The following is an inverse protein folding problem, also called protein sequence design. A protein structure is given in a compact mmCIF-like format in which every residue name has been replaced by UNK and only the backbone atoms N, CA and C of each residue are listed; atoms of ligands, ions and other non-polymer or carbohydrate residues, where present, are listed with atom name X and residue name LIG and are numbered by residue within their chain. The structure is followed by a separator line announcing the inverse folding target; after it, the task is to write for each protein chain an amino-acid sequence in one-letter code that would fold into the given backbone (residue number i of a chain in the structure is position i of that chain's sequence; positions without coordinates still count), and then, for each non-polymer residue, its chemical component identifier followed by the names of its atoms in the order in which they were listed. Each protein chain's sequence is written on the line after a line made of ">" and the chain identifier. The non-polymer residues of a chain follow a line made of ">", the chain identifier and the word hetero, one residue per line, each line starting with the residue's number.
data_IF_422860924323
#
_entry.id   IF_422860924323
#
_cell.length_a   1.000
_cell.length_b   1.000
_cell.length_c   1.000
_cell.angle_alpha   90.00
_cell.angle_beta   90.00
_cell.angle_gamma   90.00
#
_symmetry.space_group_name_H-M   'P 1'
#
loop_
_entity.id
_entity.type
_entity.pdbx_description
1 polymer ?
#
# COMPACT_ATOMS: atom_id res chain seq x y z
N UNK A 1 12.61 57.15 -68.59
CA UNK A 1 11.72 55.69 -68.76
C UNK A 1 12.28 55.15 -67.07
N UNK A 2 11.30 55.15 -65.76
CA UNK A 2 12.10 54.55 -64.75
C UNK A 2 11.23 53.12 -64.18
N UNK A 3 12.32 52.19 -64.28
CA UNK A 3 11.38 51.07 -64.17
C UNK A 3 11.35 50.80 -62.34
N UNK A 4 10.46 50.51 -61.60
CA UNK A 4 10.37 50.27 -60.34
C UNK A 4 10.96 48.56 -59.72
N UNK A 5 11.79 48.28 -59.25
CA UNK A 5 12.72 46.90 -58.70
C UNK A 5 11.65 46.67 -57.79
N UNK A 6 10.62 45.79 -58.32
CA UNK A 6 9.61 44.78 -57.13
C UNK A 6 10.98 43.87 -56.58
N UNK A 7 10.64 44.58 -54.90
CA UNK A 7 11.45 43.66 -53.82
C UNK A 7 10.79 42.42 -53.06
N UNK A 8 10.54 41.14 -54.06
CA UNK A 8 9.93 39.89 -53.04
C UNK A 8 10.57 39.76 -52.45
N UNK A 9 9.95 39.62 -51.18
CA UNK A 9 10.22 39.33 -49.78
C UNK A 9 9.77 37.54 -49.61
N UNK A 10 10.27 36.81 -49.49
CA UNK A 10 10.26 35.49 -49.36
C UNK A 10 10.39 35.18 -48.03
N UNK A 11 8.75 34.89 -47.39
CA UNK A 11 9.20 34.68 -45.82
C UNK A 11 9.20 33.37 -45.71
N UNK A 12 10.16 32.84 -45.02
CA UNK A 12 10.10 31.25 -44.92
C UNK A 12 9.59 30.97 -43.64
N UNK A 13 8.55 30.37 -43.61
CA UNK A 13 8.11 29.72 -42.54
C UNK A 13 8.76 28.38 -41.94
N UNK A 14 9.49 28.67 -40.80
CA UNK A 14 9.75 27.29 -40.54
C UNK A 14 8.83 26.98 -39.66
N UNK A 15 8.29 25.73 -39.78
CA UNK A 15 7.37 25.09 -38.96
C UNK A 15 8.77 24.32 -38.34
N UNK A 16 8.49 25.06 -37.24
CA UNK A 16 9.08 24.02 -35.73
C UNK A 16 7.87 23.27 -35.37
N UNK A 17 8.04 22.07 -35.62
CA UNK A 17 8.02 20.59 -35.39
C UNK A 17 8.48 20.39 -33.78
N UNK A 18 7.47 20.65 -33.21
CA UNK A 18 7.23 19.98 -31.65
C UNK A 18 7.03 18.82 -31.91
N UNK A 19 8.07 18.06 -32.14
CA UNK A 19 7.78 16.49 -31.32
C UNK A 19 7.22 16.58 -29.85
N UNK A 20 6.37 16.67 -29.54
CA UNK A 20 5.67 16.38 -27.96
C UNK A 20 5.80 14.97 -28.19
N UNK A 21 6.84 14.52 -27.66
CA UNK A 21 6.85 13.39 -26.69
C UNK A 21 5.36 12.95 -25.72
N UNK A 22 4.45 12.94 -26.39
CA UNK A 22 3.17 12.72 -25.62
C UNK A 22 2.89 11.50 -24.39
N UNK A 23 3.67 12.35 -23.15
CA UNK A 23 3.62 11.69 -22.06
C UNK A 23 2.11 11.34 -21.75
N UNK A 24 1.73 9.94 -21.71
CA UNK A 24 0.49 9.63 -21.10
C UNK A 24 -0.04 10.17 -19.75
N UNK A 25 -1.05 11.13 -19.77
CA UNK A 25 -0.95 12.21 -18.75
C UNK A 25 -1.70 11.07 -17.65
N UNK A 26 -0.97 10.98 -16.58
CA UNK A 26 -0.62 10.18 -15.40
C UNK A 26 -2.45 10.78 -14.19
N UNK A 27 -2.67 9.35 -13.94
CA UNK A 27 -3.95 9.98 -13.06
C UNK A 27 -3.30 9.98 -11.44
N UNK A 28 -3.69 10.18 -10.67
CA UNK A 28 -3.15 9.78 -9.09
C UNK A 28 -4.76 9.77 -8.50
N UNK A 29 -4.87 8.58 -7.66
CA UNK A 29 -6.02 8.47 -7.12
C UNK A 29 -5.61 7.81 -5.87
N UNK A 30 -6.28 8.41 -4.53
CA UNK A 30 -6.09 8.05 -3.05
C UNK A 30 -6.92 6.96 -2.32
N UNK A 31 -6.81 6.15 -2.29
CA UNK A 31 -7.91 4.88 -1.91
C UNK A 31 -7.28 4.60 0.13
N UNK A 32 -8.31 5.08 0.90
CA UNK A 32 -7.97 4.82 2.04
C UNK A 32 -8.43 3.56 3.04
N UNK A 33 -7.75 2.77 3.34
CA UNK A 33 -8.44 1.35 3.40
C UNK A 33 -9.62 1.36 4.00
N UNK A 34 -10.39 0.07 4.18
CA UNK A 34 -11.91 0.26 4.51
C UNK A 34 -11.94 -0.39 6.08
N UNK A 35 -11.89 0.10 7.25
CA UNK A 35 -11.95 -0.39 8.46
C UNK A 35 -12.95 -1.75 9.21
N UNK A 36 -14.03 -1.36 8.14
CA UNK A 36 -14.83 -2.73 8.68
C UNK A 36 -14.34 -4.21 7.70
N UNK A 37 -13.33 -3.99 7.19
CA UNK A 37 -12.67 -4.98 6.44
C UNK A 37 -11.11 -5.33 6.92
N UNK A 38 -10.70 -4.42 7.18
CA UNK A 38 -9.47 -4.32 8.23
C UNK A 38 -8.92 -4.73 9.63
N UNK A 39 -8.18 -5.60 9.99
CA UNK A 39 -8.31 -6.36 11.46
C UNK A 39 -6.41 -7.09 11.31
N UNK A 40 -6.39 -7.61 12.25
CA UNK A 40 -5.42 -8.29 13.10
C UNK A 40 -5.67 -9.48 13.20
N UNK A 41 -4.59 -11.06 12.71
CA UNK A 41 -5.02 -12.33 13.66
C UNK A 41 -3.28 -12.54 14.88
N UNK A 42 -3.82 -12.78 15.89
CA UNK A 42 -2.72 -12.66 16.92
C UNK A 42 -2.48 -14.48 17.18
N UNK A 43 -1.84 -15.07 17.03
CA UNK A 43 -1.26 -16.35 17.39
C UNK A 43 -0.82 -16.60 18.43
N UNK A 44 -1.58 -16.80 19.71
CA UNK A 44 -0.39 -17.39 20.83
C UNK A 44 0.32 -18.59 20.63
N UNK A 45 1.42 -18.04 21.15
CA UNK A 45 2.94 -18.73 21.18
C UNK A 45 2.71 -20.26 21.77
N UNK A 46 2.45 -19.86 23.24
CA UNK A 46 1.92 -21.08 24.29
C UNK A 46 1.02 -21.72 23.61
N UNK A 47 -0.44 -21.48 23.59
CA UNK A 47 -1.77 -22.19 23.14
C UNK A 47 -2.14 -22.65 21.76
N UNK A 48 -1.18 -21.87 21.13
CA UNK A 48 -1.43 -22.16 19.61
C UNK A 48 -3.06 -21.68 18.73
N UNK A 49 -3.72 -20.95 19.89
CA UNK A 49 -4.59 -20.79 19.18
C UNK A 49 -4.70 -19.12 18.69
N UNK A 50 -5.80 -18.79 17.86
CA UNK A 50 -5.99 -17.39 16.89
C UNK A 50 -7.11 -16.94 17.22
N UNK A 51 -6.36 -15.19 18.05
CA UNK A 51 -7.40 -14.25 18.04
C UNK A 51 -7.74 -13.54 16.48
N UNK A 52 -8.69 -13.31 16.84
CA UNK A 52 -9.28 -12.53 15.32
C UNK A 52 -9.67 -11.30 16.00
N UNK A 53 -9.13 -10.00 15.43
CA UNK A 53 -9.67 -8.75 15.61
C UNK A 53 -9.89 -8.34 14.29
N UNK A 54 -11.35 -7.66 14.43
CA UNK A 54 -11.76 -6.98 13.12
C UNK A 54 -13.25 -6.17 13.26
N UNK A 55 -13.64 -5.65 12.16
CA UNK A 55 -14.33 -4.62 11.93
C UNK A 55 -14.19 -3.29 12.92
N UNK A 56 -14.01 -2.53 12.29
CA UNK A 56 -13.62 -1.05 13.32
C UNK A 56 -12.84 -0.80 14.49
N UNK A 57 -11.59 -1.63 13.98
CA UNK A 57 -10.26 -1.66 15.01
C UNK A 57 -10.16 -0.39 14.93
N UNK A 58 -9.23 0.35 16.16
CA UNK A 58 -8.71 1.36 16.21
C UNK A 58 -7.39 1.38 15.68
N UNK A 59 -6.39 0.21 15.74
CA UNK A 59 -5.37 -0.20 15.86
C UNK A 59 -5.19 -1.84 15.15
N UNK A 60 -4.48 -1.65 14.16
CA UNK A 60 -4.17 -3.18 13.45
C UNK A 60 -2.69 -3.78 14.07
N UNK A 61 -2.23 -5.00 14.42
CA UNK A 61 -1.20 -5.18 15.13
C UNK A 61 -0.25 -6.12 13.84
N UNK A 62 1.63 -6.08 13.77
CA UNK A 62 2.03 -6.68 12.50
C UNK A 62 3.40 -6.98 13.72
N UNK A 63 3.57 -8.27 13.78
CA UNK A 63 5.39 -8.69 13.77
C UNK A 63 4.74 -9.52 15.41
N UNK A 64 5.53 -10.11 16.14
CA UNK A 64 5.86 -10.69 16.92
C UNK A 64 6.44 -9.66 18.62
N UNK A 65 5.49 -10.09 19.29
CA UNK A 65 5.41 -9.49 20.70
C UNK A 65 6.63 -10.15 21.25
N UNK A 66 7.68 -9.01 21.67
CA UNK A 66 9.34 -9.32 22.45
C UNK A 66 9.09 -9.52 23.63
N UNK A 67 8.02 -9.65 24.05
CA UNK A 67 7.64 -10.08 25.73
C UNK A 67 6.76 -11.53 26.02
N UNK A 68 5.79 -11.97 25.19
CA UNK A 68 4.86 -13.05 24.97
C UNK A 68 5.11 -14.18 24.09
N UNK A 69 6.25 -13.51 22.64
CA UNK A 69 6.25 -14.15 21.60
C UNK A 69 5.14 -14.58 20.52
N UNK A 70 3.89 -14.07 21.18
CA UNK A 70 2.96 -14.09 20.27
C UNK A 70 2.77 -13.41 18.70
N UNK A 71 2.59 -14.00 17.88
CA UNK A 71 2.86 -13.37 16.51
C UNK A 71 1.56 -12.82 16.15
N UNK A 72 1.30 -11.58 15.53
CA UNK A 72 0.25 -11.06 14.95
C UNK A 72 0.96 -10.36 13.24
N UNK A 73 -0.17 -10.34 12.72
CA UNK A 73 -0.45 -10.43 11.30
C UNK A 73 -1.82 -9.43 10.87
N UNK A 74 -1.38 -8.38 10.65
CA UNK A 74 -2.33 -6.87 10.22
C UNK A 74 -2.87 -7.68 8.59
N UNK A 75 -4.15 -7.15 8.46
CA UNK A 75 -4.56 -7.10 7.41
C UNK A 75 -5.56 -5.87 6.81
N UNK A 76 -5.21 -5.18 5.63
CA UNK A 76 -5.47 -4.42 5.08
C UNK A 76 -6.36 -4.39 4.05
N UNK A 77 -7.50 -3.68 3.81
CA UNK A 77 -8.38 -4.16 2.62
C UNK A 77 -8.43 -2.59 1.82
N UNK A 78 -7.94 -2.40 0.52
CA UNK A 78 -7.67 -1.05 0.06
C UNK A 78 -9.00 -1.90 -1.46
N UNK A 79 -10.31 -0.97 -1.26
CA UNK A 79 -11.30 -1.16 -2.51
C UNK A 79 -11.00 -0.60 -4.18
N UNK A 80 -10.67 -1.70 -5.12
CA UNK A 80 -9.68 -0.55 -6.11
C UNK A 80 -10.94 -0.10 -7.04
N UNK A 81 -12.36 -0.63 -7.02
CA UNK A 81 -13.34 -0.20 -7.72
C UNK A 81 -14.17 0.50 -7.33
N UNK A 82 -15.25 1.37 -8.49
CA UNK A 82 -16.05 1.68 -8.02
C UNK A 82 -15.27 3.60 -8.29
N UNK A 83 -16.11 4.67 -7.87
CA UNK A 83 -15.70 5.95 -8.09
C UNK A 83 -14.43 6.28 -7.18
N UNK A 84 -13.48 6.67 -7.95
CA UNK A 84 -11.69 7.03 -7.29
C UNK A 84 -11.05 5.75 -7.20
N UNK A 85 -11.59 4.87 -7.71
CA UNK A 85 -10.77 3.52 -7.65
C UNK A 85 -9.93 3.82 -8.90
N UNK A 86 -8.96 2.54 -8.84
CA UNK A 86 -8.38 1.91 -10.20
C UNK A 86 -8.65 1.02 -10.82
N UNK A 87 -9.14 1.82 -12.49
CA UNK A 87 -9.49 0.70 -13.44
C UNK A 87 -8.75 -0.42 -13.76
N UNK A 88 -8.97 -1.32 -14.01
CA UNK A 88 -8.84 -2.34 -14.12
C UNK A 88 -7.80 -3.14 -15.19
N UNK A 89 -7.65 -2.26 -16.19
CA UNK A 89 -6.65 -2.29 -17.16
C UNK A 89 -5.54 -0.65 -16.99
N UNK A 90 -5.71 0.19 -16.02
CA UNK A 90 -4.54 1.05 -16.13
C UNK A 90 -3.65 0.11 -16.59
N UNK A 91 -1.96 1.16 -17.02
CA UNK A 91 -1.68 0.78 -16.47
C UNK A 91 -0.76 1.49 -15.27
N UNK A 92 -0.09 0.79 -14.27
CA UNK A 92 0.52 1.12 -13.28
C UNK A 92 1.93 1.91 -13.23
N UNK A 93 2.16 3.33 -13.25
CA UNK A 93 3.14 3.57 -12.96
C UNK A 93 3.99 3.76 -11.77
N UNK A 94 3.64 3.55 -10.42
CA UNK A 94 3.43 3.95 -9.12
C UNK A 94 2.39 3.69 -8.42
N UNK A 95 3.00 2.86 -6.91
CA UNK A 95 2.16 2.82 -6.20
C UNK A 95 2.86 2.88 -4.52
N UNK A 96 1.65 3.64 -3.87
CA UNK A 96 2.62 3.59 -2.38
C UNK A 96 1.77 3.35 -1.35
N UNK A 97 2.21 2.36 -0.06
CA UNK A 97 1.10 2.56 1.05
C UNK A 97 1.24 3.52 2.23
N UNK A 98 0.97 4.00 2.47
CA UNK A 98 1.61 5.00 3.98
C UNK A 98 0.79 4.69 5.28
N UNK A 99 1.42 4.54 5.99
CA UNK A 99 1.11 3.98 7.44
C UNK A 99 1.40 4.96 8.53
N UNK A 100 0.86 4.92 9.37
CA UNK A 100 1.38 5.66 10.73
C UNK A 100 1.21 4.90 11.60
N UNK A 101 2.24 4.67 12.19
CA UNK A 101 2.61 3.85 13.40
C UNK A 101 3.13 4.48 14.63
N UNK A 102 1.72 3.99 15.55
CA UNK A 102 1.49 4.21 16.83
C UNK A 102 2.71 3.89 17.63
N UNK A 103 2.97 2.60 17.59
CA UNK A 103 3.53 1.95 18.56
C UNK A 103 4.56 1.28 17.99
N UNK A 104 5.83 0.96 18.64
CA UNK A 104 6.94 0.29 17.99
C UNK A 104 7.77 -0.92 19.62
N UNK A 105 7.67 -2.12 19.92
CA UNK A 105 8.34 -2.55 20.41
C UNK A 105 9.35 -3.96 19.77
N UNK A 106 10.10 -4.01 20.36
CA UNK A 106 10.80 -3.10 21.28
C UNK A 106 11.41 -2.03 20.89
N UNK A 107 11.57 -0.63 22.01
CA UNK A 107 11.98 0.36 21.64
C UNK A 107 13.45 1.41 21.35
N UNK A 108 14.17 -0.04 20.50
CA UNK A 108 15.50 -0.35 19.95
C UNK A 108 15.18 -1.36 18.51
N UNK A 109 16.40 -0.87 18.23
CA UNK A 109 16.63 -1.58 17.12
C UNK A 109 15.83 -1.34 15.74
N UNK A 110 15.82 -2.03 14.78
CA UNK A 110 14.88 -2.21 13.38
C UNK A 110 14.37 -3.63 13.48
N UNK A 111 12.85 -3.46 12.87
CA UNK A 111 12.00 -4.40 12.39
C UNK A 111 11.94 -4.84 11.62
N UNK A 112 12.45 -6.09 10.97
CA UNK A 112 11.91 -6.46 9.70
C UNK A 112 10.90 -6.60 8.82
N UNK A 113 10.24 -6.15 8.09
CA UNK A 113 8.86 -6.39 8.26
C UNK A 113 8.46 -6.72 6.57
N UNK A 114 7.50 -7.17 6.45
CA UNK A 114 7.27 -7.93 5.02
C UNK A 114 5.40 -7.25 4.69
N UNK A 115 5.53 -7.36 3.36
CA UNK A 115 3.95 -6.70 3.17
C UNK A 115 3.68 -8.24 1.87
N UNK A 116 2.62 -8.74 2.43
CA UNK A 116 2.37 -10.36 1.28
C UNK A 116 1.05 -9.38 0.52
N UNK A 117 0.63 -9.49 -0.55
CA UNK A 117 -0.56 -9.34 -1.51
C UNK A 117 -1.12 -10.24 -1.55
N UNK A 118 -2.26 -10.83 -0.47
CA UNK A 118 -3.08 -11.62 -0.36
C UNK A 118 -4.26 -11.42 -1.57
N UNK A 119 -5.56 -12.75 -0.79
CA UNK A 119 -7.15 -12.62 -1.87
C UNK A 119 -7.56 -13.47 -0.70
N UNK A 120 -7.58 -12.32 0.45
CA UNK A 120 -8.72 -12.99 1.45
C UNK A 120 -10.23 -12.24 1.50
N UNK A 121 -10.89 -13.04 1.57
CA UNK A 121 -13.07 -12.93 1.27
C UNK A 121 -13.24 -11.75 2.61
N UNK A 122 -13.08 -10.54 2.46
CA UNK A 122 -14.45 -9.66 3.37
C UNK A 122 -15.87 -9.67 3.22
N UNK A 123 -16.03 -9.70 4.77
CA UNK A 123 -15.97 -9.70 6.09
C UNK A 123 -15.30 -10.55 6.43
N UNK A 124 -15.06 -11.81 5.96
CA UNK A 124 -14.57 -12.98 6.80
C UNK A 124 -12.84 -12.81 7.14
N UNK A 125 -12.71 -11.98 7.72
CA UNK A 125 -11.23 -12.27 8.04
C UNK A 125 -10.78 -13.64 9.15
N UNK A 126 -10.39 -14.82 9.06
CA UNK A 126 -10.59 -15.65 9.68
C UNK A 126 -9.09 -16.76 10.54
N UNK A 127 -9.50 -17.38 11.13
CA UNK A 127 -7.64 -17.60 11.55
C UNK A 127 -6.88 -18.64 10.88
N UNK A 128 -7.57 -18.79 9.96
CA UNK A 128 -6.72 -19.39 8.55
C UNK A 128 -6.32 -18.73 7.64
N UNK A 129 -6.16 -17.56 7.78
CA UNK A 129 -5.65 -16.15 6.74
C UNK A 129 -4.57 -16.08 7.53
N UNK A 130 -4.30 -16.51 8.62
CA UNK A 130 -2.85 -16.37 9.07
C UNK A 130 -2.12 -17.19 8.49
N UNK A 131 -2.09 -18.73 8.51
CA UNK A 131 -1.75 -19.88 7.68
C UNK A 131 -1.22 -19.18 6.46
N UNK A 132 0.11 -19.33 5.89
CA UNK A 132 0.67 -18.68 4.48
C UNK A 132 1.01 -20.03 3.41
N UNK A 133 0.65 -21.45 4.08
CA UNK A 133 0.17 -22.82 2.74
C UNK A 133 -1.46 -22.81 2.95
N UNK A 134 -2.41 -21.63 3.38
CA UNK A 134 -4.07 -22.16 3.33
C UNK A 134 -3.65 -20.62 2.93
N UNK A 135 -3.21 -19.83 2.92
CA UNK A 135 -3.55 -18.04 1.76
C UNK A 135 -1.94 -17.89 1.62
N UNK A 136 -1.80 -18.07 0.49
CA UNK A 136 -0.53 -17.67 -0.21
C UNK A 136 -0.50 -16.87 -0.26
N UNK A 137 0.76 -15.98 -0.37
CA UNK A 137 0.61 -14.62 -1.24
C UNK A 137 1.23 -14.58 -2.44
N UNK A 138 0.22 -13.94 -3.00
CA UNK A 138 0.09 -13.36 -4.62
C UNK A 138 1.65 -12.66 -5.46
N UNK A 139 2.09 -11.94 -4.55
CA UNK A 139 3.61 -11.49 -4.11
C UNK A 139 3.88 -11.14 -2.77
N UNK A 140 5.09 -10.60 -2.70
CA UNK A 140 5.49 -9.92 -1.37
C UNK A 140 6.73 -8.83 -1.47
N UNK A 141 7.06 -8.54 -0.88
CA UNK A 141 7.81 -6.89 -0.52
C UNK A 141 8.78 -7.41 1.01
N UNK A 142 9.96 -6.68 0.77
CA UNK A 142 9.97 -6.37 2.35
C UNK A 142 10.56 -5.16 2.59
N UNK A 143 10.30 -4.68 4.22
CA UNK A 143 10.96 -2.66 4.52
C UNK A 143 10.99 -2.92 5.51
N UNK A 144 12.05 -2.33 6.16
CA UNK A 144 12.57 -2.16 7.70
C UNK A 144 11.37 -0.94 8.45
N UNK A 145 11.10 -1.02 9.23
CA UNK A 145 10.42 -0.08 10.72
C UNK A 145 12.12 0.03 11.39
N UNK A 146 11.84 1.18 11.56
CA UNK A 146 12.85 1.97 12.38
C UNK A 146 12.37 2.70 13.74
N UNK A 147 12.73 2.81 14.51
CA UNK A 147 12.71 3.39 15.82
C UNK A 147 12.10 4.89 15.60
N UNK A 148 12.61 5.35 15.10
CA UNK A 148 12.12 6.76 14.41
C UNK A 148 11.33 6.84 14.16
N UNK A 149 10.38 5.71 13.40
CA UNK A 149 8.94 6.00 12.19
C UNK A 149 8.40 6.38 14.14
N UNK A 150 8.58 5.33 15.08
CA UNK A 150 7.37 6.10 16.01
C UNK A 150 6.32 7.38 16.13
N UNK A 151 5.45 7.09 15.91
CA UNK A 151 4.29 8.18 16.07
C UNK A 151 4.95 9.65 14.44
N UNK A 152 4.95 8.31 13.12
CA UNK A 152 4.91 9.14 11.85
C UNK A 152 4.59 8.23 11.03
N UNK A 153 4.53 8.50 9.90
CA UNK A 153 4.32 7.68 8.45
C UNK A 153 5.22 7.49 8.16
N UNK A 154 4.91 6.05 7.95
CA UNK A 154 5.93 5.11 6.70
C UNK A 154 5.36 5.06 5.56
N UNK A 155 6.22 5.28 4.47
CA UNK A 155 6.10 5.26 3.47
C UNK A 155 6.16 4.07 2.55
N UNK A 156 5.82 3.24 1.65
CA UNK A 156 6.29 1.77 1.26
C UNK A 156 5.85 1.83 -0.20
N UNK A 157 6.89 1.87 -0.74
CA UNK A 157 6.57 1.44 -2.14
C UNK A 157 6.02 -0.14 -2.63
N UNK A 158 4.78 0.26 -2.97
CA UNK A 158 4.07 -1.25 -3.34
C UNK A 158 3.69 -1.10 -4.64
N UNK A 159 4.66 -0.59 -5.98
CA UNK A 159 4.16 -0.66 -7.27
C UNK A 159 4.17 -1.89 -7.55
N UNK A 160 5.08 -2.95 -7.18
CA UNK A 160 5.12 -4.42 -7.74
C UNK A 160 3.86 -5.36 -7.36
N UNK A 161 3.54 -4.75 -6.23
CA UNK A 161 2.11 -5.56 -5.63
C UNK A 161 1.20 -5.03 -6.45
N UNK A 162 1.07 -3.73 -6.38
CA UNK A 162 -0.16 -3.32 -7.31
C UNK A 162 -0.35 -3.37 -8.62
N UNK A 163 0.93 -3.97 -9.43
CA UNK A 163 0.99 -4.35 -10.89
C UNK A 163 0.26 -6.12 -10.46
N UNK A 164 0.87 -6.64 -10.07
CA UNK A 164 0.34 -7.83 -9.98
C UNK A 164 -1.18 -7.98 -9.54
N UNK A 165 -1.72 -6.88 -8.84
CA UNK A 165 -3.11 -7.10 -8.10
C UNK A 165 -3.87 -6.74 -9.49
N UNK A 166 -3.04 -5.93 -10.31
CA UNK A 166 -3.72 -5.39 -12.00
C UNK A 166 -4.09 -6.59 -12.41
N UNK A 167 -2.59 -7.42 -12.59
CA UNK A 167 -2.79 -8.54 -13.62
C UNK A 167 -3.34 -10.07 -12.95
N UNK A 168 -3.65 -9.46 -11.96
CA UNK A 168 -5.02 -10.95 -11.25
C UNK A 168 -6.24 -10.53 -11.63
N UNK A 169 -6.46 -8.92 -11.68
CA UNK A 169 -7.83 -8.55 -11.96
C UNK A 169 -8.80 -8.90 -10.60
N UNK A 170 -7.90 -8.23 -9.53
CA UNK A 170 -8.73 -8.03 -8.26
C UNK A 170 -9.16 -6.93 -7.76
N UNK A 171 -10.60 -7.35 -7.53
CA UNK A 171 -11.15 -6.36 -7.28
C UNK A 171 -10.59 -5.16 -6.37
N UNK A 172 -9.78 -5.57 -5.58
CA UNK A 172 -9.35 -4.93 -4.07
C UNK A 172 -7.98 -5.29 -3.62
N UNK A 173 -7.02 -4.36 -3.77
CA UNK A 173 -5.58 -4.49 -3.19
C UNK A 173 -5.51 -4.58 -1.63
N UNK A 174 -5.45 -5.62 -1.14
CA UNK A 174 -5.79 -6.16 0.05
C UNK A 174 -3.94 -7.08 0.33
N UNK A 175 -4.07 -7.00 1.86
CA UNK A 175 -2.34 -6.86 2.07
C UNK A 175 -2.20 -7.60 3.63
N UNK A 176 -1.42 -8.46 3.50
CA UNK A 176 -0.94 -9.16 5.16
C UNK A 176 0.51 -8.38 5.28
N UNK A 177 0.57 -7.78 6.37
CA UNK A 177 1.86 -6.90 7.05
C UNK A 177 2.42 -8.06 8.19
N UNK A 178 3.34 -8.33 8.40
CA UNK A 178 3.83 -9.42 9.34
C UNK A 178 5.46 -9.03 9.33
N UNK A 179 6.09 -9.74 10.47
CA UNK A 179 7.49 -9.69 10.28
C UNK A 179 7.72 -10.32 9.46
N UNK A 180 9.07 -9.89 8.68
CA UNK A 180 10.25 -11.11 7.87
C UNK A 180 10.42 -12.17 8.42
N UNK A 181 9.95 -13.61 7.65
CA UNK A 181 10.17 -14.98 8.22
C UNK A 181 11.38 -15.18 8.09
N UNK A 182 12.47 -15.03 9.12
CA UNK A 182 13.91 -15.30 9.27
C UNK A 182 14.68 -15.32 10.69
N UNK A 183 15.45 -15.81 11.08
CA UNK A 183 16.16 -15.75 12.37
C UNK A 183 16.00 -14.04 12.48
N UNK A 184 14.95 -12.89 13.17
CA UNK A 184 14.78 -11.86 13.19
C UNK A 184 14.93 -12.09 14.76
N UNK A 185 14.80 -10.46 15.35
CA UNK A 185 14.77 -10.32 16.49
C UNK A 185 13.39 -9.84 16.62
N UNK A 186 12.63 -10.82 17.42
CA UNK A 186 11.03 -10.41 17.90
C UNK A 186 10.94 -8.61 17.77
N UNK A 187 9.88 -8.57 17.15
CA UNK A 187 9.45 -6.93 17.04
C UNK A 187 8.40 -7.26 16.92
N UNK A 188 7.18 -5.92 17.33
CA UNK A 188 5.75 -5.31 16.91
C UNK A 188 5.92 -4.04 16.78
N UNK A 189 4.75 -4.00 15.79
CA UNK A 189 4.59 -2.50 15.76
C UNK A 189 3.04 -2.33 15.58
N UNK A 190 2.77 -1.06 16.04
CA UNK A 190 0.61 -1.37 16.03
C UNK A 190 0.51 -0.04 15.36
N UNK A 191 -0.15 -0.07 13.74
CA UNK A 191 -0.96 0.72 12.46
C UNK A 191 -2.15 1.58 13.41
N UNK A 192 -1.85 2.66 13.32
CA UNK A 192 -3.10 3.06 13.25
C UNK A 192 -4.16 3.03 11.87
N UNK A 193 -5.00 2.62 12.70
CA UNK A 193 -6.88 2.37 11.32
C UNK A 193 -8.01 2.79 12.34
N UNK A 194 -8.00 4.42 12.45
CA UNK A 194 -8.81 5.24 12.74
C UNK A 194 -9.99 4.82 12.40
N UNK A 195 -11.24 4.99 13.26
CA UNK A 195 -12.58 4.85 12.60
C UNK A 195 -13.14 6.20 12.73
N UNK A 196 -12.44 7.41 13.45
CA UNK A 196 -12.92 8.14 13.45
C UNK A 196 -12.91 9.28 12.18
N UNK A 197 -13.79 10.08 11.24
CA UNK A 197 -13.84 9.97 10.38
C UNK A 197 -13.01 11.43 10.22
N UNK A 198 -13.07 12.44 11.28
CA UNK A 198 -12.42 13.57 10.88
C UNK A 198 -10.68 13.32 10.94
N UNK A 199 -10.08 12.12 11.48
CA UNK A 199 -8.64 11.93 11.52
C UNK A 199 -8.05 10.58 10.79
N UNK A 200 -9.16 9.85 9.89
CA UNK A 200 -8.96 8.71 8.83
C UNK A 200 -7.96 9.43 7.58
N UNK A 201 -8.04 10.95 7.18
CA UNK A 201 -7.56 11.33 6.24
C UNK A 201 -6.34 11.84 6.31
N UNK A 202 -5.28 11.53 7.87
CA UNK A 202 -4.34 11.86 8.67
C UNK A 202 -3.72 10.69 9.11
N UNK A 203 -4.39 9.60 10.09
CA UNK A 203 -3.91 8.50 10.06
C UNK A 203 -4.23 6.85 9.42
N UNK A 204 -5.52 6.72 9.10
CA UNK A 204 -5.69 5.68 8.69
C UNK A 204 -5.04 4.97 7.55
N UNK A 205 -4.72 3.65 7.31
CA UNK A 205 -3.71 3.63 6.02
C UNK A 205 -4.29 3.76 4.58
N UNK A 206 -3.32 4.13 3.58
CA UNK A 206 -3.62 4.95 2.60
C UNK A 206 -3.06 4.67 1.61
N UNK A 207 -3.45 4.24 0.51
CA UNK A 207 -3.34 4.08 -1.02
C UNK A 207 -3.12 4.51 -1.34
N UNK A 208 -2.31 5.55 -2.67
CA UNK A 208 -1.99 5.74 -3.25
C UNK A 208 -1.31 5.29 -4.48
N UNK A 209 -1.74 5.82 -6.02
CA UNK A 209 -1.49 4.97 -7.03
C UNK A 209 -1.53 6.36 -8.06
N UNK A 210 -0.19 6.12 -9.04
CA UNK A 210 -0.52 6.69 -10.08
C UNK A 210 -0.84 5.88 -11.33
N UNK A 211 -1.86 6.43 -12.06
CA UNK A 211 -1.73 5.35 -13.49
C UNK A 211 -2.27 6.07 -14.39
N UNK A 212 -1.83 5.40 -16.29
CA UNK A 212 -2.25 5.58 -17.69
C UNK A 212 -3.08 4.73 -17.96
#
# INVERSE_FOLDING_TARGET
>A
MKFPIAVMLIASLTLVSCSGGGSTPTIVTRILSDPVYDGDIGLDFVSGTFTVTKNNTQFVFAGIDPVTLDEYRAFLDFPLGGPGGVPLNAGIASATLDIFINDIQPPIGTIPMRIDLVYFQPPNLIGTDFDRTLQPALASITFPIFQSDFGRHVVVNVTSLMREAQRWGLPDFQVRIMEDLGPVVPGIIEIDDTTIAADRPFFAPLLEVAYY
#
